data_IF_239594102415
#
_entry.id   IF_239594102415
#
_cell.length_a   1.000
_cell.length_b   1.000
_cell.length_c   1.000
_cell.angle_alpha   90.00
_cell.angle_beta   90.00
_cell.angle_gamma   90.00
#
_symmetry.space_group_name_H-M   'P 1'
#
loop_
_entity.id
_entity.type
_entity.pdbx_description
1 polymer ?
#
# COMPACT_ATOMS: atom_id res chain seq x y z
N UNK A 1 0.22 -18.72 -20.81
CA UNK A 1 -0.34 -17.87 -20.61
C UNK A 1 1.04 -16.81 -19.62
N UNK A 2 1.03 -15.76 -20.43
CA UNK A 2 2.04 -14.75 -19.78
C UNK A 2 1.46 -13.84 -19.32
N UNK A 3 2.04 -13.80 -17.74
CA UNK A 3 1.47 -12.76 -16.79
C UNK A 3 3.03 -11.94 -16.93
N UNK A 4 2.44 -10.45 -16.70
CA UNK A 4 3.09 -9.33 -16.35
C UNK A 4 3.44 -9.40 -15.31
N UNK A 5 5.00 -9.02 -14.98
CA UNK A 5 5.36 -9.19 -13.90
C UNK A 5 5.37 -7.84 -13.62
N UNK A 6 4.74 -7.44 -11.96
CA UNK A 6 5.09 -6.13 -11.61
C UNK A 6 6.19 -6.60 -11.04
N UNK A 7 7.37 -6.06 -11.16
CA UNK A 7 8.41 -5.92 -10.22
C UNK A 7 8.89 -5.74 -8.87
N UNK A 8 8.23 -6.50 -8.17
CA UNK A 8 8.21 -6.06 -6.77
C UNK A 8 8.69 -7.69 -6.11
N UNK A 9 10.38 -7.74 -6.08
CA UNK A 9 10.83 -9.53 -5.87
C UNK A 9 10.75 -9.46 -3.95
N UNK A 10 9.63 -9.73 -4.07
CA UNK A 10 8.76 -11.08 -2.83
C UNK A 10 8.85 -12.29 -3.09
N UNK A 11 9.46 -13.04 -2.65
CA UNK A 11 9.84 -14.39 -3.50
C UNK A 11 8.40 -14.65 -3.17
N UNK A 12 7.19 -15.56 -4.10
CA UNK A 12 6.60 -15.74 -4.95
C UNK A 12 5.59 -16.46 -3.81
N UNK A 13 6.12 -16.95 -2.26
CA UNK A 13 5.45 -17.89 -0.95
C UNK A 13 5.20 -16.86 -0.12
N UNK A 14 5.33 -15.34 0.01
CA UNK A 14 4.88 -14.58 1.39
C UNK A 14 3.52 -14.03 1.16
N UNK A 15 2.97 -13.90 2.02
CA UNK A 15 1.47 -13.33 2.43
C UNK A 15 1.63 -11.90 3.24
N UNK A 16 0.83 -11.10 3.20
CA UNK A 16 1.09 -9.78 3.93
C UNK A 16 0.01 -10.23 5.09
N UNK A 17 -0.47 -10.00 6.53
CA UNK A 17 -1.08 -10.11 6.86
C UNK A 17 -1.51 -9.44 8.07
N UNK A 18 -2.44 -8.55 8.18
CA UNK A 18 -2.65 -7.29 9.27
C UNK A 18 -3.50 -8.17 10.80
N UNK A 19 -2.78 -7.75 11.81
CA UNK A 19 -2.88 -8.44 12.85
C UNK A 19 -4.26 -7.73 13.32
N UNK A 20 -4.97 -7.94 14.50
CA UNK A 20 -5.93 -7.11 15.21
C UNK A 20 -5.24 -5.81 15.62
N UNK A 21 -3.68 -6.21 15.87
CA UNK A 21 -2.80 -4.91 16.51
C UNK A 21 -2.93 -3.99 15.66
N UNK A 22 -3.51 -3.84 14.38
CA UNK A 22 -2.92 -3.16 13.25
C UNK A 22 -1.39 -3.20 12.79
N UNK A 23 -0.99 -4.10 13.50
CA UNK A 23 0.35 -4.46 12.91
C UNK A 23 0.31 -5.93 11.57
N UNK A 24 1.23 -4.66 10.50
CA UNK A 24 1.05 -5.36 9.62
C UNK A 24 2.16 -6.23 9.35
N UNK A 25 1.99 -7.72 9.04
CA UNK A 25 2.97 -9.22 9.25
C UNK A 25 3.41 -9.44 7.95
N UNK A 26 4.10 -10.07 7.81
CA UNK A 26 4.63 -10.74 6.02
C UNK A 26 5.29 -12.47 7.13
N UNK A 27 4.43 -13.35 6.48
CA UNK A 27 4.72 -14.93 6.65
C UNK A 27 4.97 -15.74 5.30
N UNK A 28 6.20 -16.44 5.26
CA UNK A 28 5.89 -17.35 4.22
C UNK A 28 5.19 -18.20 4.30
N UNK A 29 4.43 -18.64 3.37
CA UNK A 29 3.21 -19.80 2.74
C UNK A 29 4.15 -21.62 3.52
N UNK A 30 4.94 -21.28 2.77
CA UNK A 30 6.07 -22.89 2.93
C UNK A 30 6.38 -22.61 4.39
N UNK A 31 6.50 -21.85 5.55
CA UNK A 31 6.73 -22.21 6.81
C UNK A 31 5.74 -21.61 7.73
N UNK A 32 4.90 -21.55 7.74
CA UNK A 32 3.46 -20.58 8.32
C UNK A 32 3.98 -20.39 10.23
N UNK A 33 5.39 -20.68 10.95
CA UNK A 33 6.06 -20.22 12.18
C UNK A 33 6.67 -19.24 12.05
N UNK A 34 6.87 -18.47 10.88
CA UNK A 34 7.66 -17.16 10.74
C UNK A 34 6.85 -15.63 10.55
N UNK A 35 5.80 -15.82 10.98
CA UNK A 35 5.37 -14.42 10.96
C UNK A 35 6.56 -13.37 11.62
N UNK A 36 6.91 -12.39 10.80
CA UNK A 36 8.13 -10.87 11.57
C UNK A 36 7.02 -9.69 11.19
N UNK A 37 7.09 -8.73 11.74
CA UNK A 37 6.91 -7.46 11.32
C UNK A 37 7.13 -6.92 10.02
N UNK A 38 6.60 -6.21 9.13
CA UNK A 38 6.70 -6.07 7.65
C UNK A 38 7.62 -4.77 8.29
N UNK A 39 8.62 -4.68 7.15
CA UNK A 39 9.52 -3.30 7.29
C UNK A 39 9.88 -3.30 5.61
N UNK A 40 9.16 -2.02 5.03
CA UNK A 40 9.48 -1.80 3.33
C UNK A 40 8.04 -0.54 3.11
N UNK A 41 8.28 -0.21 1.52
CA UNK A 41 7.70 0.24 0.77
C UNK A 41 6.23 -0.38 0.50
N UNK A 42 5.07 -0.57 0.95
CA UNK A 42 4.16 -1.41 -0.03
C UNK A 42 3.10 -0.51 -0.67
N UNK A 43 2.77 -0.94 -1.81
CA UNK A 43 1.96 -0.13 -3.16
C UNK A 43 0.62 -1.20 -3.24
N UNK A 44 -0.60 -0.66 -2.90
CA UNK A 44 -1.94 -1.16 -3.83
C UNK A 44 -2.25 -0.22 -4.87
N UNK A 45 -2.49 -0.89 -5.54
CA UNK A 45 -2.94 -0.67 -7.44
C UNK A 45 -4.08 -1.36 -7.47
N UNK A 46 -5.44 -0.40 -7.68
CA UNK A 46 -7.20 -0.70 -7.27
C UNK A 46 -7.86 -0.07 -8.59
N UNK A 47 -7.12 0.05 -9.68
CA UNK A 47 -7.53 0.11 -11.14
C UNK A 47 -9.10 0.98 -10.97
N UNK A 48 -9.01 1.90 -9.85
CA UNK A 48 -10.49 2.72 -9.82
C UNK A 48 -11.54 2.36 -9.32
N UNK A 49 -11.72 2.10 -7.94
CA UNK A 49 -13.10 1.84 -7.67
C UNK A 49 -13.84 2.70 -7.30
N UNK A 50 -15.19 2.31 -7.02
CA UNK A 50 -16.06 3.18 -7.20
C UNK A 50 -16.13 4.93 -6.28
N UNK A 51 -15.34 4.71 -5.16
CA UNK A 51 -14.58 5.64 -4.38
C UNK A 51 -13.67 6.62 -5.12
N UNK A 52 -13.28 6.28 -6.21
CA UNK A 52 -12.09 6.88 -7.35
C UNK A 52 -10.58 6.63 -6.70
N UNK A 53 -10.38 5.71 -5.81
CA UNK A 53 -9.03 5.36 -5.44
C UNK A 53 -8.29 4.63 -6.21
N UNK A 54 -7.46 4.85 -6.61
CA UNK A 54 -6.40 4.51 -7.86
C UNK A 54 -5.38 3.97 -7.29
N UNK A 55 -4.65 4.46 -6.10
CA UNK A 55 -3.69 3.98 -6.13
C UNK A 55 -3.10 4.37 -4.25
N UNK A 56 -2.47 3.63 -3.72
CA UNK A 56 -2.04 3.45 -2.29
C UNK A 56 -0.80 3.34 -2.35
N UNK A 57 0.17 4.10 -1.55
CA UNK A 57 1.02 3.51 -1.36
C UNK A 57 1.80 3.97 -0.08
N UNK A 58 2.20 3.07 0.62
CA UNK A 58 2.42 3.26 2.45
C UNK A 58 4.05 2.69 2.87
N UNK A 59 4.29 3.38 3.83
CA UNK A 59 5.79 2.81 4.60
C UNK A 59 5.58 2.33 5.61
N UNK A 60 6.22 1.03 5.83
CA UNK A 60 6.15 0.31 7.21
C UNK A 60 7.54 0.25 7.66
N UNK A 61 7.08 0.77 9.00
CA UNK A 61 8.17 0.07 9.66
C UNK A 61 8.28 -0.58 10.93
N UNK A 62 8.65 -1.96 10.99
CA UNK A 62 8.25 -2.52 12.02
C UNK A 62 6.90 -3.01 12.24
N UNK A 63 6.11 -3.40 11.25
CA UNK A 63 4.83 -3.73 10.79
C UNK A 63 4.01 -2.49 11.02
N UNK A 64 4.26 -1.29 11.72
CA UNK A 64 3.55 -0.18 11.59
C UNK A 64 3.94 0.60 10.50
N UNK A 65 2.73 1.71 10.51
CA UNK A 65 2.94 2.99 9.76
C UNK A 65 3.74 3.90 10.01
N UNK A 66 4.82 4.10 9.14
CA UNK A 66 6.11 4.98 9.75
C UNK A 66 6.43 5.75 8.69
N UNK A 67 6.30 7.14 8.35
CA UNK A 67 6.47 7.23 7.11
C UNK A 67 5.50 8.30 6.03
N UNK A 68 5.51 8.21 5.02
CA UNK A 68 4.78 8.63 4.42
C UNK A 68 3.63 7.96 3.66
N UNK A 69 2.49 8.53 3.76
CA UNK A 69 1.12 7.49 3.13
C UNK A 69 1.07 8.22 1.92
N UNK A 70 0.78 7.69 0.91
CA UNK A 70 0.36 8.43 -0.09
C UNK A 70 -0.87 7.82 -0.74
N UNK A 71 -2.02 8.78 -0.92
CA UNK A 71 -2.67 8.19 -1.56
C UNK A 71 -3.26 9.16 -3.52
N UNK A 72 -3.57 8.18 -3.94
CA UNK A 72 -3.96 8.84 -5.14
C UNK A 72 -5.14 8.58 -6.23
N UNK A 73 -5.91 9.88 -5.83
CA UNK A 73 -7.26 9.36 -6.54
C UNK A 73 -7.39 10.09 -7.82
N UNK A 74 -8.34 9.20 -8.77
CA UNK A 74 -9.24 9.32 -10.03
C UNK A 74 -9.48 10.55 -10.64
N UNK A 75 -10.03 11.93 -9.29
CA UNK A 75 -10.08 12.85 -9.79
C UNK A 75 -9.15 14.28 -9.80
N UNK A 76 -7.88 13.27 -9.30
CA UNK A 76 -6.22 14.29 -9.38
C UNK A 76 -5.81 13.99 -8.26
N UNK A 77 -7.01 14.46 -7.53
CA UNK A 77 -6.70 14.78 -5.78
C UNK A 77 -5.61 13.15 -5.03
N UNK A 78 -3.89 13.91 -4.47
CA UNK A 78 -3.60 13.34 -4.37
C UNK A 78 -3.14 13.78 -2.30
N UNK A 79 -3.22 12.31 -1.79
CA UNK A 79 -3.35 13.00 -0.28
C UNK A 79 -1.92 12.10 0.39
N UNK A 80 -1.27 13.04 0.83
CA UNK A 80 0.16 12.52 1.59
C UNK A 80 -0.41 13.03 3.24
N UNK A 81 0.17 11.08 4.00
CA UNK A 81 -0.07 11.60 5.04
C UNK A 81 1.35 11.22 5.88
N UNK A 82 1.78 11.87 7.21
CA UNK A 82 2.83 11.73 7.32
C UNK A 82 2.27 10.94 8.80
N UNK A 83 2.89 9.82 8.87
CA UNK A 83 3.15 9.17 10.31
C UNK A 83 4.18 8.86 11.17
N UNK A 84 4.21 8.89 12.11
CA UNK A 84 5.14 8.54 12.99
C UNK A 84 4.88 7.85 14.57
N UNK A 85 5.39 6.66 14.46
CA UNK A 85 4.87 5.50 15.61
C UNK A 85 3.46 5.09 15.38
N UNK A 86 2.58 5.19 14.09
CA UNK A 86 1.76 4.82 13.88
C UNK A 86 0.81 6.19 14.16
N UNK A 87 1.31 7.25 14.56
CA UNK A 87 0.12 8.29 14.86
C UNK A 87 0.23 9.49 13.37
N UNK A 88 -0.85 10.36 12.98
CA UNK A 88 -0.80 11.27 11.90
C UNK A 88 -0.27 12.54 12.20
N UNK A 89 0.93 12.73 12.01
CA UNK A 89 2.25 14.11 12.27
C UNK A 89 1.16 15.11 11.97
N UNK A 90 0.88 15.00 9.98
CA UNK A 90 0.72 15.83 9.03
C UNK A 90 -0.10 15.33 7.82
N UNK A 91 -1.12 15.99 7.25
CA UNK A 91 -2.07 15.56 5.68
C UNK A 91 -1.55 16.61 5.35
N UNK A 92 -1.17 16.57 3.75
CA UNK A 92 -0.80 17.19 2.87
C UNK A 92 -2.17 17.33 1.65
N UNK A 93 -3.03 17.73 1.21
CA UNK A 93 -3.56 17.82 0.08
C UNK A 93 -3.44 18.14 -1.07
N UNK A 94 -3.03 17.34 -2.09
CA UNK A 94 -2.34 18.12 -3.36
C UNK A 94 -3.35 17.92 -4.50
N UNK A 95 -4.46 18.64 -4.88
CA UNK A 95 -5.05 18.53 -6.15
C UNK A 95 -4.17 19.16 -7.48
N UNK A 96 -3.65 17.65 -7.70
CA UNK A 96 -3.34 17.56 -9.50
C UNK A 96 -4.47 17.84 -10.11
N UNK A 97 -4.34 17.16 -11.59
CA UNK A 97 -4.72 16.59 -12.56
C UNK A 97 -5.49 15.54 -12.51
N UNK A 98 -6.69 15.02 -12.80
CA UNK A 98 -7.40 13.85 -12.69
C UNK A 98 -6.64 12.42 -13.32
N UNK A 99 -6.08 11.71 -12.86
CA UNK A 99 -5.37 10.54 -13.15
C UNK A 99 -6.82 9.79 -14.45
N UNK A 100 -6.16 10.13 -15.61
CA UNK A 100 -7.26 8.64 -16.70
C UNK A 100 -7.14 7.28 -16.25
N UNK A 101 -8.12 6.77 -15.62
CA UNK A 101 -8.55 5.72 -15.14
C UNK A 101 -9.35 4.95 -16.89
N UNK A 102 -8.40 4.42 -17.44
CA UNK A 102 -8.70 3.69 -18.65
C UNK A 102 -9.85 2.37 -18.16
N UNK A 103 -11.44 2.91 -18.17
CA UNK A 103 -12.01 1.48 -17.62
C UNK A 103 -12.02 0.54 -18.71
N UNK A 104 -11.54 -1.30 -18.42
CA UNK A 104 -11.58 -2.06 -19.47
C UNK A 104 -13.13 -2.07 -19.96
N UNK A 105 -13.18 -1.27 -21.03
CA UNK A 105 -14.03 -1.92 -21.98
C UNK A 105 -14.46 -3.20 -22.64
#
# INVERSE_FOLDING_TARGET
MTYWGCDFQAPWNSQWIEGEDGILYVQKIDKPGTRKPYTGDMIKEYGGREDGLVKEQYNYQDGKLDGVQVLWYSDGLRVEKTYKDGEIISTNKIKGEPIKVIEPF
#
